data_IF_616959735372
#
_entry.id   IF_616959735372
#
_cell.length_a   1.000
_cell.length_b   1.000
_cell.length_c   1.000
_cell.angle_alpha   90.00
_cell.angle_beta   90.00
_cell.angle_gamma   90.00
#
_symmetry.space_group_name_H-M   'P 1'
#
loop_
_entity.id
_entity.type
_entity.pdbx_description
1 polymer ?
#
# COMPACT_ATOMS: atom_id res chain seq x y z
N UNK A 1 38.75 -15.11 26.05
CA UNK A 1 36.95 -15.41 26.37
C UNK A 1 37.09 -14.06 26.76
N UNK A 2 35.98 -13.49 25.64
CA UNK A 2 35.20 -12.29 26.00
C UNK A 2 34.06 -12.11 25.03
N UNK A 3 33.03 -12.60 25.54
CA UNK A 3 31.72 -12.54 24.81
C UNK A 3 31.33 -10.85 24.48
N UNK A 4 31.41 -10.68 23.60
CA UNK A 4 31.13 -9.23 23.19
C UNK A 4 29.35 -9.05 23.58
N UNK A 5 28.59 -8.68 24.57
CA UNK A 5 27.22 -8.86 24.34
C UNK A 5 26.90 -7.99 23.44
N UNK A 6 26.46 -7.94 22.29
CA UNK A 6 25.62 -7.67 21.24
C UNK A 6 24.13 -7.04 21.61
N UNK A 7 24.22 -5.86 21.94
CA UNK A 7 22.69 -5.29 22.71
C UNK A 7 21.87 -5.28 21.75
N UNK A 8 21.00 -6.79 21.31
CA UNK A 8 20.19 -6.68 20.36
C UNK A 8 18.85 -5.70 21.00
N UNK A 9 18.31 -4.82 19.97
CA UNK A 9 17.07 -4.10 19.99
C UNK A 9 15.75 -4.95 20.18
N UNK A 10 15.00 -5.29 20.84
CA UNK A 10 13.71 -5.74 21.24
C UNK A 10 13.28 -5.59 19.47
N UNK A 11 13.05 -4.80 18.66
CA UNK A 11 12.83 -4.89 17.43
C UNK A 11 13.82 -6.45 16.48
N UNK A 12 14.54 -6.28 16.53
CA UNK A 12 15.23 -7.08 16.01
C UNK A 12 14.78 -8.67 15.71
N UNK A 13 14.30 -9.58 17.29
CA UNK A 13 14.16 -10.47 17.78
C UNK A 13 12.65 -10.63 16.97
N UNK A 14 11.30 -9.81 16.74
CA UNK A 14 10.63 -10.20 16.03
C UNK A 14 11.02 -10.40 14.20
N UNK A 15 11.45 -9.26 13.92
CA UNK A 15 11.90 -9.72 12.60
C UNK A 15 12.50 -11.18 12.09
N UNK A 16 13.38 -11.82 12.81
CA UNK A 16 13.78 -13.08 12.67
C UNK A 16 13.09 -14.32 12.36
N UNK A 17 11.47 -13.98 12.96
CA UNK A 17 10.44 -15.51 13.15
C UNK A 17 10.07 -15.78 11.63
N UNK A 18 10.21 -15.19 10.88
CA UNK A 18 9.58 -15.51 9.50
C UNK A 18 11.13 -14.86 8.32
N UNK A 19 10.91 -16.37 7.76
CA UNK A 19 12.08 -15.62 6.37
C UNK A 19 11.35 -14.82 5.35
N UNK A 20 12.72 -14.25 4.95
CA UNK A 20 12.08 -13.59 3.97
C UNK A 20 11.47 -14.10 3.06
N UNK A 21 11.97 -14.77 2.13
CA UNK A 21 10.42 -15.06 1.27
C UNK A 21 9.16 -15.35 1.79
N UNK A 22 8.90 -15.77 2.99
CA UNK A 22 7.93 -15.69 3.94
C UNK A 22 7.28 -14.04 4.06
N UNK A 23 8.13 -13.62 3.96
CA UNK A 23 7.79 -12.04 5.12
C UNK A 23 7.31 -11.56 3.13
N UNK A 24 7.92 -11.46 2.19
CA UNK A 24 7.97 -11.27 0.74
C UNK A 24 6.31 -11.65 0.28
N UNK A 25 5.83 -12.82 0.66
CA UNK A 25 4.47 -13.37 0.08
C UNK A 25 3.52 -12.71 1.42
N UNK A 26 3.91 -12.24 2.32
CA UNK A 26 2.53 -11.65 3.44
C UNK A 26 2.77 -10.48 2.44
N UNK A 27 3.81 -9.76 2.09
CA UNK A 27 3.25 -8.13 1.69
C UNK A 27 2.89 -8.39 -0.12
N UNK A 28 3.15 -9.09 -0.74
CA UNK A 28 1.93 -10.18 -2.05
C UNK A 28 0.65 -10.03 -1.72
N UNK A 29 0.90 -11.04 -0.48
CA UNK A 29 -0.81 -11.50 -0.66
C UNK A 29 -1.18 -10.58 -0.15
N UNK A 30 -1.27 -8.98 0.60
CA UNK A 30 -1.77 -7.90 1.09
C UNK A 30 -2.28 -6.98 -0.01
N UNK A 31 -1.51 -6.93 -1.26
CA UNK A 31 -1.25 -5.94 -2.59
C UNK A 31 -2.76 -7.12 -3.00
N UNK A 32 -2.13 -8.01 -3.43
CA UNK A 32 -3.42 -8.77 -4.15
C UNK A 32 -4.67 -8.70 -3.42
N UNK A 33 -4.72 -9.27 -2.49
CA UNK A 33 -5.44 -9.51 -0.84
C UNK A 33 -6.74 -8.07 -1.00
N UNK A 34 -6.13 -6.83 -0.95
CA UNK A 34 -6.27 -5.64 -0.86
C UNK A 34 -7.53 -5.73 -2.08
N UNK A 35 -6.86 -6.13 -3.61
CA UNK A 35 -7.75 -5.90 -4.63
C UNK A 35 -8.89 -6.68 -4.91
N UNK A 36 -8.77 -8.11 -4.03
CA UNK A 36 -9.32 -9.26 -3.64
C UNK A 36 -10.67 -8.66 -2.66
N UNK A 37 -11.06 -8.02 -1.81
CA UNK A 37 -11.86 -7.43 -0.72
C UNK A 37 -11.17 -7.73 0.18
N UNK A 38 -10.25 -8.25 0.75
CA UNK A 38 -9.16 -8.87 1.84
C UNK A 38 -9.21 -7.97 2.54
N UNK A 39 -9.90 -6.36 2.69
CA UNK A 39 -9.46 -5.49 3.32
C UNK A 39 -8.81 -5.35 4.54
N UNK A 40 -9.40 -5.95 5.63
CA UNK A 40 -9.24 -6.14 7.00
C UNK A 40 -7.89 -6.69 7.00
N UNK A 41 -7.64 -7.78 6.50
CA UNK A 41 -6.28 -8.43 6.10
C UNK A 41 -5.03 -7.18 5.63
N UNK A 42 -5.36 -7.29 4.38
CA UNK A 42 -4.33 -5.72 4.19
C UNK A 42 -3.83 -4.65 4.37
N UNK A 43 -4.78 -3.97 5.46
CA UNK A 43 -5.02 -3.26 6.34
C UNK A 43 -4.09 -3.50 8.02
N UNK A 44 -3.95 -5.23 8.39
CA UNK A 44 -3.45 -5.41 9.08
C UNK A 44 -2.11 -5.71 8.84
N UNK A 45 -1.63 -5.95 7.86
CA UNK A 45 -0.18 -6.23 7.19
C UNK A 45 0.71 -5.31 6.73
N UNK A 46 -0.19 -3.61 6.26
CA UNK A 46 -0.04 -2.23 6.39
C UNK A 46 0.89 -2.32 7.48
N UNK A 47 -0.45 -2.47 8.61
CA UNK A 47 0.54 -1.66 10.12
C UNK A 47 1.81 -2.59 10.36
N UNK A 48 1.97 -3.94 10.19
CA UNK A 48 2.57 -4.94 10.28
C UNK A 48 4.08 -4.45 8.86
N UNK A 49 4.02 -3.72 8.23
CA UNK A 49 5.14 -3.34 7.21
C UNK A 49 6.05 -3.22 7.65
N UNK A 50 6.81 -2.38 9.12
CA UNK A 50 7.98 -2.21 9.57
C UNK A 50 8.90 -3.87 9.99
N UNK A 51 7.98 -4.54 10.74
CA UNK A 51 8.68 -5.80 11.06
C UNK A 51 8.52 -6.68 9.53
N UNK A 52 7.83 -6.68 8.67
CA UNK A 52 8.15 -7.48 7.55
C UNK A 52 9.05 -6.87 6.62
N UNK A 53 9.39 -5.81 6.44
CA UNK A 53 10.51 -4.79 5.55
C UNK A 53 11.29 -4.30 5.96
N UNK A 54 12.73 -4.61 6.27
CA UNK A 54 14.24 -3.96 6.87
C UNK A 54 14.23 -3.04 6.11
N UNK A 55 14.61 -3.01 4.90
CA UNK A 55 14.95 -1.56 3.96
C UNK A 55 13.72 -0.77 3.97
N UNK A 56 14.14 0.61 4.76
CA UNK A 56 13.04 1.64 4.54
C UNK A 56 12.56 1.89 3.49
N UNK A 57 13.76 2.47 2.13
CA UNK A 57 12.86 2.90 0.91
C UNK A 57 12.13 2.23 0.60
N UNK A 58 12.08 0.39 0.35
CA UNK A 58 11.23 -0.80 0.06
C UNK A 58 9.93 -0.29 0.88
N UNK A 59 10.17 -0.50 2.35
CA UNK A 59 8.81 -0.17 3.32
C UNK A 59 7.72 1.14 2.84
N UNK A 60 8.73 1.99 2.56
CA UNK A 60 7.79 3.67 1.92
C UNK A 60 7.17 3.33 1.02
N UNK A 61 7.86 2.72 -0.36
CA UNK A 61 7.14 2.63 -1.81
C UNK A 61 5.93 1.44 -1.40
N UNK A 62 6.21 0.39 -0.49
CA UNK A 62 4.95 -0.53 -0.35
C UNK A 62 4.26 -0.35 0.39
N UNK A 63 4.26 0.93 1.01
CA UNK A 63 3.27 1.91 2.36
C UNK A 63 2.32 2.55 1.16
N UNK A 64 3.00 3.15 0.38
CA UNK A 64 1.90 3.88 -0.34
C UNK A 64 1.42 2.76 -1.83
N UNK A 65 2.07 1.77 -1.94
CA UNK A 65 1.60 0.61 -3.00
C UNK A 65 0.05 0.13 -2.34
N UNK A 66 0.32 -0.65 -0.90
CA UNK A 66 -0.89 -0.84 -0.19
C UNK A 66 -1.96 0.52 0.21
N UNK A 67 -1.38 1.41 0.84
CA UNK A 67 -2.90 2.89 0.65
C UNK A 67 -3.62 2.52 -0.73
N UNK A 68 -2.88 2.87 -2.01
CA UNK A 68 -3.85 2.50 -3.44
C UNK A 68 -4.42 1.51 -3.31
N UNK A 69 -3.71 0.06 -3.00
CA UNK A 69 -4.60 -0.88 -3.35
C UNK A 69 -5.75 -1.25 -2.53
N UNK A 70 -6.38 -0.38 -1.42
CA UNK A 70 -7.04 -0.36 -0.08
C UNK A 70 -7.81 0.43 -0.53
N UNK A 71 -7.76 1.46 -1.98
CA UNK A 71 -8.58 2.81 -2.08
C UNK A 71 -8.28 4.13 -1.24
N UNK A 72 -7.09 4.06 -0.30
CA UNK A 72 -7.17 5.08 0.95
C UNK A 72 -6.11 6.55 -0.37
N UNK A 73 -6.70 6.51 -1.80
CA UNK A 73 -6.29 7.47 -2.37
C UNK A 73 -5.87 8.83 -1.86
N UNK A 74 -6.28 9.71 -0.63
CA UNK A 74 -6.41 10.58 -0.07
C UNK A 74 -5.20 10.22 0.60
N UNK A 75 -5.00 9.27 1.42
CA UNK A 75 -3.79 9.27 2.28
C UNK A 75 -2.43 8.63 1.24
N UNK A 76 -2.79 7.97 0.39
CA UNK A 76 -1.67 7.79 -0.84
C UNK A 76 -0.94 8.87 -1.24
N UNK A 77 -2.11 10.29 -1.72
CA UNK A 77 -1.71 11.55 -2.53
C UNK A 77 -1.14 12.08 -1.29
N UNK A 78 -1.42 12.16 -0.41
CA UNK A 78 -0.86 12.60 0.95
C UNK A 78 0.95 12.42 1.04
N UNK A 79 0.69 11.19 0.83
CA UNK A 79 1.92 10.55 1.09
C UNK A 79 3.27 10.39 0.26
N UNK A 80 2.38 10.98 -1.38
CA UNK A 80 3.07 10.73 -2.56
C UNK A 80 4.15 12.20 -2.30
N UNK A 81 3.25 13.28 -2.15
CA UNK A 81 3.65 14.35 -2.25
C UNK A 81 4.66 14.99 -1.26
N UNK A 82 5.00 14.52 -0.21
CA UNK A 82 5.64 13.71 1.17
C UNK A 82 7.12 13.73 0.47
N UNK A 83 6.77 12.42 -0.02
CA UNK A 83 7.74 11.66 -0.15
C UNK A 83 8.85 12.19 -1.47
N UNK A 84 7.70 12.68 -2.64
CA UNK A 84 8.43 13.84 -4.02
C UNK A 84 9.50 15.31 -2.81
N UNK A 85 8.92 15.51 -1.71
CA UNK A 85 9.88 16.67 -0.94
C UNK A 85 10.78 16.14 -0.67
N UNK A 86 10.91 14.92 -0.14
CA UNK A 86 11.93 14.12 1.13
C UNK A 86 13.01 13.24 0.25
N UNK A 87 12.34 12.67 -0.60
CA UNK A 87 13.71 11.71 -1.44
C UNK A 87 14.05 12.09 -2.79
N UNK A 88 15.06 12.01 -2.86
CA UNK A 88 15.67 12.76 -4.16
C UNK A 88 15.84 11.70 -5.12
N UNK A 89 16.22 10.66 -5.16
CA UNK A 89 17.01 9.19 -5.45
C UNK A 89 16.23 8.07 -6.37
N UNK A 90 14.61 8.03 -6.20
CA UNK A 90 13.90 6.86 -6.60
C UNK A 90 12.43 7.81 -7.38
N UNK A 91 13.06 8.39 -8.09
CA UNK A 91 11.91 8.87 -9.06
C UNK A 91 10.89 7.94 -10.11
N UNK A 92 11.48 7.00 -10.40
CA UNK A 92 10.63 5.87 -11.08
C UNK A 92 9.59 4.86 -10.11
N UNK A 93 10.32 4.87 -9.03
CA UNK A 93 9.06 4.28 -7.95
C UNK A 93 7.94 5.41 -7.92
N UNK A 94 7.95 6.30 -7.69
CA UNK A 94 6.95 7.60 -7.29
C UNK A 94 6.36 7.74 -8.38
N UNK A 95 6.63 8.02 -10.12
CA UNK A 95 6.26 7.93 -11.12
C UNK A 95 5.39 6.84 -11.26
N UNK A 96 5.61 5.50 -11.63
CA UNK A 96 4.78 4.14 -11.07
C UNK A 96 3.85 4.82 -10.39
N UNK A 97 3.68 4.93 -9.07
CA UNK A 97 2.73 4.76 -7.62
C UNK A 97 1.51 5.42 -8.16
N UNK A 98 2.90 6.86 -8.79
CA UNK A 98 1.42 8.26 -9.53
C UNK A 98 0.73 7.98 -10.00
N UNK A 99 1.02 7.24 -11.55
CA UNK A 99 0.39 6.83 -12.36
C UNK A 99 -0.62 5.93 -11.88
N UNK A 100 -0.51 4.90 -11.20
CA UNK A 100 -1.40 4.12 -10.58
C UNK A 100 -2.65 4.33 -9.84
N UNK A 101 -1.98 5.18 -9.40
CA UNK A 101 -3.21 6.14 -8.28
C UNK A 101 -4.19 7.01 -9.42
N UNK A 102 -3.76 7.68 -10.61
CA UNK A 102 -4.38 8.57 -11.30
C UNK A 102 -5.36 7.20 -11.62
N UNK A 103 -5.03 6.52 -12.32
CA UNK A 103 -5.60 5.28 -12.58
C UNK A 103 -7.00 4.74 -12.21
N UNK A 104 -6.79 4.83 -10.66
CA UNK A 104 -7.74 4.48 -9.56
C UNK A 104 -8.39 5.22 -9.49
N UNK A 105 -8.33 6.64 -9.35
CA UNK A 105 -9.26 7.58 -9.33
C UNK A 105 -9.96 7.45 -10.95
N UNK A 106 -9.29 7.51 -12.07
CA UNK A 106 -10.12 7.24 -13.46
C UNK A 106 -11.57 6.45 -13.19
N UNK A 107 -10.57 5.20 -12.69
CA UNK A 107 -11.48 4.46 -12.88
C UNK A 107 -13.35 4.67 -11.79
N UNK A 108 -12.63 5.48 -10.58
CA UNK A 108 -14.34 5.81 -9.63
C UNK A 108 -14.75 6.75 -10.18
N UNK A 109 -14.73 7.33 -11.19
CA UNK A 109 -15.12 8.63 -12.03
C UNK A 109 -16.21 7.96 -12.99
N UNK A 110 -15.62 7.07 -13.82
CA UNK A 110 -16.51 6.21 -15.00
C UNK A 110 -17.62 5.31 -13.76
N UNK A 111 -17.13 4.64 -12.97
CA UNK A 111 -18.27 3.76 -11.77
C UNK A 111 -19.09 4.97 -11.47
N UNK A 112 -19.03 5.88 -10.99
CA UNK A 112 -20.27 6.85 -10.90
C UNK A 112 -20.69 7.56 -12.04
N UNK A 113 -20.24 7.66 -13.31
CA UNK A 113 -20.41 8.75 -14.50
C UNK A 113 -22.03 7.50 -14.64
N UNK A 114 -21.88 5.84 -14.67
CA UNK A 114 -22.58 5.13 -14.68
C UNK A 114 -23.81 4.99 -14.17
N UNK A 115 -23.70 4.96 -13.09
CA UNK A 115 -25.02 5.24 -12.13
C UNK A 115 -25.81 6.76 -11.92
N UNK A 116 -25.46 7.76 -12.62
CA UNK A 116 -26.61 8.92 -12.98
C UNK A 116 -27.29 8.44 -14.22
N UNK A 117 -27.21 7.43 -15.23
CA UNK A 117 -28.24 7.76 -15.74
C UNK A 117 -29.68 6.54 -16.10
N UNK A 118 -30.09 6.59 -15.21
CA UNK A 118 -31.36 6.06 -15.14
C UNK A 118 -32.78 6.63 -15.59
N UNK A 119 -32.78 6.63 -16.99
CA UNK A 119 -34.33 7.29 -17.85
C UNK A 119 -35.67 6.43 -16.65
N UNK A 120 -36.61 7.71 -15.59
CA UNK A 120 -37.13 7.38 -15.24
C UNK A 120 -38.67 6.86 -16.53
N UNK A 121 -38.82 5.78 -15.96
CA UNK A 121 -40.22 5.45 -17.04
C UNK A 121 -41.54 6.04 -17.11
N UNK A 122 -41.59 7.52 -18.26
CA UNK A 122 -42.89 7.84 -18.54
C UNK A 122 -43.91 7.23 -18.19
N UNK A 123 -44.82 7.18 -17.49
CA UNK A 123 -46.02 6.04 -17.90
C UNK A 123 -47.30 7.09 -18.42
N UNK A 124 -47.67 6.85 -19.11
CA UNK A 124 -49.04 8.39 -19.92
C UNK A 124 -50.19 7.12 -19.68
N UNK A 125 -51.06 7.75 -18.87
CA UNK A 125 -52.19 7.53 -18.71
C UNK A 125 -53.54 8.08 -20.28
#
# INVERSE_FOLDING_TARGET
MTHAEQTQTPCDVVGQWLEAPVRQRIVELAIAGAHHGMRTQACTILRALPSLVTDRETREWLHAALLIALDDTCAARAYLADAAATMRDDGAALDVLTRWLEAMDARQTVSCGNASSSPSPTFLS
#
